data_IF_578719078816
#
_entry.id   IF_578719078816
#
_cell.length_a   1.000
_cell.length_b   1.000
_cell.length_c   1.000
_cell.angle_alpha   90.00
_cell.angle_beta   90.00
_cell.angle_gamma   90.00
#
_symmetry.space_group_name_H-M   'P 1'
#
loop_
_entity.id
_entity.type
_entity.pdbx_description
1 polymer ?
#
# COMPACT_ATOMS: atom_id res chain seq x y z
N UNK A 1 -11.67 16.43 14.95
CA UNK A 1 -10.83 15.73 13.88
C UNK A 1 -12.18 14.14 13.20
N UNK A 2 -12.86 14.56 12.13
CA UNK A 2 -13.37 13.90 11.42
C UNK A 2 -12.58 13.20 10.39
N UNK A 3 -12.68 11.80 11.01
CA UNK A 3 -12.97 10.52 9.76
C UNK A 3 -11.95 11.00 8.82
N UNK A 4 -10.29 11.42 8.50
CA UNK A 4 -10.26 11.02 7.15
C UNK A 4 -9.97 9.58 6.69
N UNK A 5 -10.99 9.51 6.22
CA UNK A 5 -10.97 7.52 5.43
C UNK A 5 -9.84 7.53 5.00
N UNK A 6 -8.83 6.39 5.56
CA UNK A 6 -7.85 5.84 4.80
C UNK A 6 -7.78 6.03 3.41
N UNK A 7 -9.14 5.73 2.57
CA UNK A 7 -9.16 5.90 0.86
C UNK A 7 -9.02 7.14 0.94
N UNK A 8 -8.99 8.38 1.55
CA UNK A 8 -8.43 9.40 1.31
C UNK A 8 -7.06 9.95 1.33
N UNK A 9 -6.22 9.30 2.09
CA UNK A 9 -5.24 8.94 2.48
C UNK A 9 -4.12 8.22 1.29
N UNK A 10 -5.05 7.55 0.72
CA UNK A 10 -4.15 6.52 0.13
C UNK A 10 -4.20 7.79 -1.29
N UNK A 11 -5.93 8.04 -1.96
CA UNK A 11 -5.96 8.65 -2.56
C UNK A 11 -4.57 10.42 -3.14
N UNK A 12 -4.30 10.48 -1.70
CA UNK A 12 -3.44 12.07 -1.88
C UNK A 12 -2.47 11.25 -2.25
N UNK A 13 -1.94 10.00 -1.36
CA UNK A 13 -0.45 9.62 -1.88
C UNK A 13 -0.51 9.45 -3.44
N UNK A 14 -1.75 8.92 -4.47
CA UNK A 14 -1.07 8.99 -5.79
C UNK A 14 -1.31 10.59 -6.18
N UNK A 15 -1.99 11.10 -5.59
CA UNK A 15 -2.69 12.78 -6.03
C UNK A 15 -0.62 13.21 -6.36
N UNK A 16 0.55 12.61 -5.20
CA UNK A 16 1.25 13.11 -4.78
C UNK A 16 2.96 12.59 -5.83
N UNK A 17 2.07 11.84 -6.25
CA UNK A 17 2.85 10.47 -7.59
C UNK A 17 3.68 9.79 -6.00
N UNK A 18 3.42 9.51 -5.31
CA UNK A 18 4.35 9.42 -4.21
C UNK A 18 3.82 7.76 -4.47
N UNK A 19 3.34 6.94 -4.83
CA UNK A 19 2.59 5.40 -5.22
C UNK A 19 2.15 5.63 -6.76
N UNK A 20 2.07 4.05 -7.11
CA UNK A 20 1.47 4.41 -8.45
C UNK A 20 0.18 3.88 -8.79
N UNK A 21 -0.89 4.36 -10.00
CA UNK A 21 -2.16 3.84 -9.65
C UNK A 21 -2.37 2.93 -9.27
N UNK A 22 -1.37 1.26 -9.98
CA UNK A 22 -1.69 0.23 -9.20
C UNK A 22 -1.47 -0.19 -8.02
N UNK A 23 -0.98 0.49 -7.47
CA UNK A 23 -0.49 0.59 -5.86
C UNK A 23 -1.94 1.08 -5.07
N UNK A 24 -2.45 2.11 -5.84
CA UNK A 24 -3.94 2.93 -5.17
C UNK A 24 -4.86 1.99 -5.44
N UNK A 25 -4.83 0.98 -6.73
CA UNK A 25 -5.81 0.52 -7.14
C UNK A 25 -5.89 -0.80 -5.65
N UNK A 26 -4.83 -1.05 -5.69
CA UNK A 26 -4.40 -2.72 -4.76
C UNK A 26 -4.95 -2.71 -3.43
N UNK A 27 -4.42 -1.11 -3.31
CA UNK A 27 -5.17 -0.39 -1.53
C UNK A 27 -6.42 -0.66 -1.21
N UNK A 28 -6.96 0.21 -2.49
CA UNK A 28 -8.42 0.08 -2.49
C UNK A 28 -9.18 -1.54 -2.70
N UNK A 29 -8.41 -2.54 -3.16
CA UNK A 29 -9.40 -3.73 -3.20
C UNK A 29 -9.19 -4.13 -1.35
N UNK A 30 -8.14 -4.27 -1.25
CA UNK A 30 -7.46 -4.79 0.26
C UNK A 30 -8.67 -4.58 1.57
N UNK A 31 -8.31 -3.21 1.15
CA UNK A 31 -9.48 -2.61 1.93
C UNK A 31 -11.08 -2.67 1.90
N UNK A 32 -11.38 -2.63 0.55
CA UNK A 32 -12.81 -3.33 0.54
C UNK A 32 -12.95 -4.67 1.00
N UNK A 33 -12.12 -5.87 0.81
CA UNK A 33 -12.27 -6.93 1.08
C UNK A 33 -12.14 -7.46 2.41
N UNK A 34 -10.93 -6.18 3.19
CA UNK A 34 -10.87 -6.44 4.78
C UNK A 34 -11.93 -6.38 4.98
N UNK A 35 -13.28 -5.39 4.72
CA UNK A 35 -14.24 -4.46 5.50
C UNK A 35 -15.46 -5.47 5.29
N UNK A 36 -15.61 -6.54 3.87
CA UNK A 36 -16.58 -7.38 3.57
C UNK A 36 -16.86 -8.76 4.42
N UNK A 37 -15.30 -9.06 5.00
CA UNK A 37 -15.03 -9.99 5.86
C UNK A 37 -15.64 -9.83 7.27
N UNK A 38 -15.20 -8.78 7.74
CA UNK A 38 -15.59 -8.39 9.15
C UNK A 38 -17.15 -8.48 9.57
N UNK A 39 -18.02 -8.41 8.05
CA UNK A 39 -20.00 -8.35 7.99
C UNK A 39 -20.35 -9.84 7.55
N UNK A 40 -19.53 -10.60 6.83
CA UNK A 40 -20.05 -12.07 6.56
C UNK A 40 -19.57 -13.14 7.96
N UNK A 41 -20.10 -14.13 8.12
CA UNK A 41 -19.56 -15.18 8.88
C UNK A 41 -18.53 -16.23 8.25
N UNK A 42 -18.22 -15.91 7.05
CA UNK A 42 -17.27 -16.45 6.90
C UNK A 42 -15.81 -16.22 7.00
N UNK A 43 -15.24 -18.02 7.25
CA UNK A 43 -14.02 -17.95 8.27
C UNK A 43 -12.50 -16.91 6.91
N UNK A 44 -12.42 -16.12 7.69
CA UNK A 44 -10.95 -15.57 7.52
C UNK A 44 -10.12 -17.00 7.22
N UNK A 45 -9.43 -16.19 5.44
CA UNK A 45 -8.76 -17.63 4.59
C UNK A 45 -7.30 -17.21 5.10
N UNK A 46 -6.13 -18.17 5.24
CA UNK A 46 -5.07 -18.11 5.05
C UNK A 46 -4.86 -17.12 3.77
N UNK A 47 -5.36 -17.24 2.52
CA UNK A 47 -5.41 -16.53 1.38
C UNK A 47 -5.41 -15.27 1.48
N UNK A 48 -6.49 -14.69 2.39
CA UNK A 48 -6.39 -13.36 2.64
C UNK A 48 -5.52 -13.03 3.31
N UNK A 49 -5.37 -13.63 4.56
CA UNK A 49 -3.80 -13.00 5.41
C UNK A 49 -2.42 -12.73 4.30
N UNK A 50 -2.06 -13.79 3.69
CA UNK A 50 -0.90 -13.51 2.56
C UNK A 50 -1.46 -12.46 2.01
N UNK A 51 -2.54 -12.05 1.45
CA UNK A 51 -2.43 -11.20 0.61
C UNK A 51 -2.54 -9.68 0.74
N UNK A 52 -2.78 -9.44 2.16
CA UNK A 52 -2.48 -8.15 3.53
C UNK A 52 -1.16 -8.44 3.44
N UNK A 53 0.07 -9.61 3.57
CA UNK A 53 1.36 -9.64 4.28
C UNK A 53 1.76 -9.07 2.36
N UNK A 54 1.09 -9.85 1.41
CA UNK A 54 2.24 -9.40 -0.05
C UNK A 54 2.08 -7.88 -0.14
N UNK A 55 0.36 -7.43 -0.14
CA UNK A 55 0.51 -6.15 -0.39
C UNK A 55 1.53 -5.29 0.53
N UNK A 56 1.36 -5.42 1.63
CA UNK A 56 2.31 -4.51 2.54
C UNK A 56 3.63 -4.63 2.34
N UNK A 57 4.60 -5.69 2.31
CA UNK A 57 6.13 -6.21 1.58
C UNK A 57 6.24 -5.19 0.31
N UNK A 58 5.10 -5.20 -0.72
CA UNK A 58 5.28 -4.27 -2.17
C UNK A 58 4.96 -3.07 -1.54
N UNK A 59 4.23 -3.10 -0.89
CA UNK A 59 3.94 -0.88 -0.69
C UNK A 59 5.24 -0.69 0.00
N UNK A 60 6.03 -1.40 0.75
CA UNK A 60 7.32 -1.11 1.47
C UNK A 60 8.28 -1.03 0.60
N UNK A 61 8.66 -2.01 0.24
CA UNK A 61 9.50 -2.14 -1.43
C UNK A 61 9.32 -0.77 -2.28
N UNK A 62 8.50 -0.58 -2.39
CA UNK A 62 8.02 0.72 -3.57
C UNK A 62 8.29 1.75 -3.02
N UNK A 63 7.53 2.07 -1.91
CA UNK A 63 7.54 3.22 -0.91
C UNK A 63 8.52 3.77 -0.65
N UNK A 64 9.45 3.00 -0.02
CA UNK A 64 10.86 3.54 0.82
C UNK A 64 11.87 2.70 0.51
N UNK A 65 11.91 1.61 0.08
CA UNK A 65 12.99 0.80 -0.03
C UNK A 65 13.71 1.13 -1.54
N UNK A 66 13.02 1.09 -2.41
CA UNK A 66 13.08 1.10 -4.00
C UNK A 66 13.80 3.23 -4.12
N UNK A 67 12.77 3.93 -3.46
CA UNK A 67 13.26 5.62 -3.31
C UNK A 67 14.88 5.85 -2.99
N UNK A 68 14.85 4.83 -1.43
CA UNK A 68 16.40 5.07 -0.61
C UNK A 68 17.30 4.41 -1.28
N UNK A 69 17.19 3.65 -2.27
CA UNK A 69 18.49 2.70 -3.17
C UNK A 69 18.77 3.63 -4.23
N UNK A 70 17.62 4.27 -4.95
CA UNK A 70 18.09 5.57 -5.78
C UNK A 70 18.99 6.44 -5.06
N UNK A 71 18.80 7.19 -4.41
CA UNK A 71 19.22 8.21 -3.45
C UNK A 71 20.23 7.81 -3.35
N UNK A 72 20.69 6.38 -2.81
CA UNK A 72 22.17 6.28 -1.94
C UNK A 72 22.57 6.07 -3.41
N UNK A 73 22.39 4.96 -4.32
CA UNK A 73 23.00 5.21 -6.09
C UNK A 73 23.60 6.29 -6.10
N UNK A 74 22.95 7.75 -6.27
CA UNK A 74 23.26 8.85 -6.99
C UNK A 74 23.90 9.44 -5.86
N UNK A 75 24.10 9.34 -4.82
CA UNK A 75 24.96 9.99 -3.88
C UNK A 75 26.39 9.10 -4.47
N UNK A 76 26.75 8.14 -4.50
CA UNK A 76 27.90 6.85 -4.80
C UNK A 76 28.34 7.60 -6.04
N UNK A 77 27.32 7.78 -6.86
CA UNK A 77 27.98 8.51 -8.12
C UNK A 77 28.82 9.80 -8.34
N UNK A 78 28.43 10.53 -7.13
CA UNK A 78 29.38 11.80 -7.18
C UNK A 78 30.33 12.16 -6.23
N UNK A 79 31.31 10.65 -6.46
CA UNK A 79 32.85 11.23 -6.34
C UNK A 79 33.91 10.65 -7.00
#
# INVERSE_FOLDING_TARGET
MKNEKLSQRISMLQAKDRITEQMKNWAHIIRIDSNGAVHSDEEFTQEEAEEILNFTELFLLYAFTLPAMVESRKQTTTC
#
